data_IF_890876628268
#
_entry.id   IF_890876628268
#
_cell.length_a   1.000
_cell.length_b   1.000
_cell.length_c   1.000
_cell.angle_alpha   90.00
_cell.angle_beta   90.00
_cell.angle_gamma   90.00
#
_symmetry.space_group_name_H-M   'P 1'
#
loop_
_entity.id
_entity.type
_entity.pdbx_description
1 polymer ?
#
# COMPACT_ATOMS: atom_id res chain seq x y z
N UNK A 1 2.45 -25.43 -5.42
CA UNK A 1 2.31 -23.58 -6.36
C UNK A 1 2.82 -23.72 -8.14
N UNK A 2 3.54 -24.20 -8.59
CA UNK A 2 4.23 -24.30 -9.97
C UNK A 2 3.09 -24.93 -10.94
N UNK A 3 2.74 -26.16 -10.46
CA UNK A 3 1.62 -27.24 -10.81
C UNK A 3 0.54 -26.46 -11.25
N UNK A 4 -0.13 -25.60 -10.11
CA UNK A 4 -1.80 -25.17 -9.79
C UNK A 4 -1.18 -24.01 -10.72
N UNK A 5 0.07 -23.01 -10.95
CA UNK A 5 -0.39 -22.38 -11.96
C UNK A 5 0.30 -22.48 -13.74
N UNK A 6 0.13 -23.93 -13.55
CA UNK A 6 0.35 -24.19 -15.11
C UNK A 6 1.72 -24.00 -15.44
N UNK A 7 2.99 -23.26 -14.61
CA UNK A 7 3.94 -22.64 -15.04
C UNK A 7 5.30 -23.37 -14.18
N UNK A 8 6.57 -23.67 -15.20
CA UNK A 8 7.88 -24.42 -14.78
C UNK A 8 8.68 -23.81 -13.39
N UNK A 9 9.21 -24.65 -12.58
CA UNK A 9 9.77 -24.08 -11.80
C UNK A 9 10.16 -23.13 -11.31
N UNK A 10 11.27 -22.30 -12.26
CA UNK A 10 12.00 -21.86 -12.61
C UNK A 10 11.48 -19.72 -12.14
N UNK A 11 10.51 -19.88 -13.06
CA UNK A 11 9.99 -18.47 -12.81
C UNK A 11 9.23 -18.07 -11.50
N UNK A 12 8.61 -19.24 -10.87
CA UNK A 12 7.46 -18.91 -9.42
C UNK A 12 8.78 -18.93 -8.58
N UNK A 13 10.07 -19.87 -8.99
CA UNK A 13 11.35 -19.14 -7.78
C UNK A 13 12.10 -17.68 -7.69
N UNK A 14 12.14 -17.77 -9.08
CA UNK A 14 12.69 -16.38 -9.40
C UNK A 14 11.52 -14.84 -8.79
N UNK A 15 10.09 -15.23 -8.63
CA UNK A 15 9.57 -14.28 -8.27
C UNK A 15 9.08 -14.30 -6.84
N UNK A 16 9.09 -15.73 -6.33
CA UNK A 16 9.50 -15.67 -4.79
C UNK A 16 10.79 -15.34 -4.35
N UNK A 17 12.23 -15.08 -5.04
CA UNK A 17 13.31 -14.29 -4.23
C UNK A 17 13.12 -13.05 -4.70
N UNK A 18 12.35 -12.26 -5.38
CA UNK A 18 11.84 -11.07 -5.80
C UNK A 18 10.77 -10.76 -4.26
N UNK A 19 9.89 -11.15 -4.26
CA UNK A 19 9.20 -11.10 -3.20
C UNK A 19 9.77 -11.00 -1.94
N UNK A 20 10.33 -11.81 -1.55
CA UNK A 20 11.43 -12.33 -0.30
C UNK A 20 12.38 -10.85 -0.66
N UNK A 21 13.16 -10.49 -1.32
CA UNK A 21 14.16 -9.38 -1.20
C UNK A 21 13.19 -8.12 -1.15
N UNK A 22 11.74 -8.13 -1.55
CA UNK A 22 11.13 -7.20 -1.06
C UNK A 22 10.46 -7.04 0.31
N UNK A 23 10.93 -7.94 0.86
CA UNK A 23 10.77 -8.17 2.52
C UNK A 23 8.33 -8.20 2.73
N UNK A 24 7.96 -9.42 1.58
CA UNK A 24 6.92 -9.63 1.28
C UNK A 24 6.62 -10.92 2.03
N UNK A 25 7.27 -11.73 1.64
CA UNK A 25 7.56 -13.19 2.05
C UNK A 25 9.03 -13.79 2.84
N UNK A 26 8.53 -14.36 3.73
CA UNK A 26 10.07 -15.30 4.43
C UNK A 26 9.86 -16.83 3.68
N UNK A 27 11.01 -17.15 3.43
CA UNK A 27 11.70 -18.37 2.85
C UNK A 27 12.20 -19.40 3.94
N UNK A 28 11.76 -20.37 4.30
CA UNK A 28 12.01 -21.22 5.18
C UNK A 28 12.44 -22.63 4.36
N UNK A 29 13.94 -23.38 4.25
CA UNK A 29 14.31 -24.28 3.60
C UNK A 29 13.65 -25.39 4.00
N UNK A 30 12.94 -26.12 2.99
CA UNK A 30 11.94 -27.28 3.10
C UNK A 30 10.44 -27.19 3.31
N UNK A 31 10.26 -25.59 3.83
CA UNK A 31 8.59 -25.54 4.45
C UNK A 31 8.03 -24.47 3.73
N UNK A 32 9.08 -24.10 2.69
CA UNK A 32 8.41 -23.28 1.49
C UNK A 32 8.82 -21.62 2.10
N UNK A 33 7.63 -20.83 1.06
CA UNK A 33 7.55 -19.27 1.52
C UNK A 33 5.90 -19.13 2.02
N UNK A 34 5.99 -18.35 3.09
CA UNK A 34 5.00 -18.14 3.69
C UNK A 34 4.93 -16.43 3.99
N UNK A 35 3.80 -15.61 3.58
CA UNK A 35 3.04 -14.33 3.41
C UNK A 35 4.10 -13.56 5.19
N UNK A 36 5.08 -13.13 4.77
CA UNK A 36 5.63 -12.29 6.11
C UNK A 36 4.47 -11.42 6.69
N UNK A 37 4.40 -11.71 8.49
CA UNK A 37 3.52 -10.50 9.17
C UNK A 37 5.00 -9.62 10.00
N UNK A 38 4.77 -8.62 9.08
CA UNK A 38 5.61 -7.43 9.92
C UNK A 38 5.17 -7.55 11.42
N UNK A 39 5.85 -6.96 12.07
CA UNK A 39 6.07 -6.87 13.68
C UNK A 39 5.22 -5.47 13.93
N UNK A 40 4.42 -5.74 14.95
CA UNK A 40 4.14 -4.07 15.46
C UNK A 40 5.31 -2.90 15.40
N UNK A 41 6.36 -3.03 15.75
CA UNK A 41 7.91 -1.91 15.82
C UNK A 41 7.84 -1.89 14.48
N UNK A 42 8.06 -2.47 13.18
CA UNK A 42 7.93 -2.18 11.72
C UNK A 42 6.74 -1.45 11.35
N UNK A 43 5.86 -2.06 11.74
CA UNK A 43 4.35 -1.10 11.48
C UNK A 43 4.71 0.12 12.25
N UNK A 44 4.69 0.87 12.84
CA UNK A 44 5.14 1.87 13.43
C UNK A 44 6.45 2.86 13.16
N UNK A 45 7.15 2.00 12.64
CA UNK A 45 8.48 2.74 11.49
C UNK A 45 7.63 2.94 9.84
N UNK A 46 7.05 2.07 9.53
CA UNK A 46 6.55 2.41 8.27
C UNK A 46 5.41 3.06 8.27
N UNK A 47 4.33 3.16 9.25
CA UNK A 47 4.32 4.40 9.56
C UNK A 47 4.26 6.03 9.78
N UNK A 48 5.54 5.74 10.15
CA UNK A 48 6.22 7.08 10.31
C UNK A 48 6.62 7.67 9.38
N UNK A 49 7.28 6.65 8.09
CA UNK A 49 8.04 6.91 6.77
C UNK A 49 6.90 7.48 5.77
N UNK A 50 5.42 6.86 5.92
CA UNK A 50 4.21 7.28 5.51
C UNK A 50 3.91 8.76 5.85
N UNK A 51 4.13 8.88 6.97
CA UNK A 51 3.26 10.50 7.17
C UNK A 51 4.48 11.93 6.47
N UNK A 52 5.77 11.07 6.45
CA UNK A 52 6.67 12.01 5.38
C UNK A 52 6.79 12.00 4.60
N UNK A 53 6.47 11.02 3.71
CA UNK A 53 5.64 10.91 2.42
C UNK A 53 5.15 11.69 1.85
N UNK A 54 3.33 11.32 2.56
CA UNK A 54 2.11 12.09 2.52
C UNK A 54 2.26 13.49 2.83
N UNK A 55 2.76 14.12 3.61
CA UNK A 55 2.83 15.46 3.52
C UNK A 55 3.67 16.02 2.59
N UNK A 56 4.81 15.15 2.31
CA UNK A 56 5.72 15.73 1.22
C UNK A 56 4.60 15.80 -0.05
N UNK A 57 4.10 14.35 -0.57
CA UNK A 57 3.16 14.24 -1.56
C UNK A 57 2.19 15.70 -1.52
N UNK A 58 1.41 16.08 -0.43
CA UNK A 58 0.20 16.91 -0.03
C UNK A 58 0.84 18.22 -0.11
N UNK A 59 2.10 18.69 -0.36
CA UNK A 59 2.80 19.90 -0.22
C UNK A 59 3.31 20.38 -1.83
N UNK A 60 2.84 18.80 -2.46
CA UNK A 60 3.58 19.43 -3.84
C UNK A 60 2.23 19.30 -4.78
N UNK A 61 0.89 18.54 -4.02
CA UNK A 61 -0.35 18.35 -4.63
C UNK A 61 -1.26 19.60 -4.76
N UNK A 62 -1.00 20.03 -3.36
CA UNK A 62 -2.03 21.76 -3.43
C UNK A 62 -1.84 22.83 -4.31
N UNK A 63 -1.11 23.45 -4.67
CA UNK A 63 -0.90 24.11 -5.98
C UNK A 63 -1.05 23.69 -7.41
N UNK A 64 -1.43 22.49 -7.04
CA UNK A 64 -2.32 21.43 -8.62
C UNK A 64 -3.61 21.11 -8.74
N UNK A 65 -4.11 21.45 -7.63
CA UNK A 65 -5.76 21.00 -6.80
C UNK A 65 -6.13 21.64 -7.76
N UNK A 66 -7.38 20.83 -8.40
CA UNK A 66 -8.84 21.26 -9.04
C UNK A 66 -9.73 20.76 -8.24
N UNK A 67 -10.55 21.40 -8.72
CA UNK A 67 -12.21 21.75 -7.79
C UNK A 67 -12.67 20.13 -7.89
N UNK A 68 -12.19 19.75 -9.21
CA UNK A 68 -12.48 18.33 -9.73
C UNK A 68 -11.74 17.49 -8.40
N UNK A 69 -10.36 17.64 -8.17
CA UNK A 69 -9.07 16.93 -7.55
C UNK A 69 -9.97 17.04 -5.74
N UNK A 70 -10.80 18.30 -5.55
CA UNK A 70 -11.05 18.24 -4.08
C UNK A 70 -12.67 17.65 -3.91
N UNK A 71 -13.47 17.26 -4.93
CA UNK A 71 -14.76 16.67 -5.42
C UNK A 71 -14.42 15.23 -4.28
N UNK A 72 -13.18 14.93 -5.15
CA UNK A 72 -12.44 13.43 -5.56
C UNK A 72 -12.59 13.14 -4.17
N UNK A 73 -11.38 13.81 -3.24
CA UNK A 73 -10.73 13.63 -2.14
C UNK A 73 -12.19 14.23 -1.31
N UNK A 74 -13.33 14.69 -1.21
CA UNK A 74 -14.40 14.65 -0.46
C UNK A 74 -15.38 13.29 -0.22
N UNK A 75 -15.08 12.98 -1.54
CA UNK A 75 -15.51 11.80 -2.07
C UNK A 75 -15.39 10.29 -1.28
N UNK A 76 -13.90 10.38 -0.99
CA UNK A 76 -12.90 9.15 -0.30
C UNK A 76 -13.45 9.76 1.50
N UNK A 77 -13.54 11.18 1.87
CA UNK A 77 -13.83 11.56 3.26
C UNK A 77 -15.18 10.52 3.38
N UNK A 78 -16.18 10.98 2.61
CA UNK A 78 -17.83 10.61 3.20
C UNK A 78 -17.84 9.30 3.13
N UNK A 79 -17.20 8.46 2.40
CA UNK A 79 -16.98 6.91 2.26
C UNK A 79 -16.37 6.44 3.43
N UNK A 80 -15.74 6.78 3.55
CA UNK A 80 -14.48 6.44 5.11
C UNK A 80 -15.70 6.53 6.18
N UNK A 81 -16.23 7.73 6.48
CA UNK A 81 -17.47 7.89 7.01
C UNK A 81 -18.34 7.40 7.23
N UNK A 82 -18.91 6.71 6.15
CA UNK A 82 -20.23 5.92 5.82
C UNK A 82 -19.88 4.32 6.20
N UNK A 83 -17.87 3.71 5.68
CA UNK A 83 -17.92 2.51 6.38
C UNK A 83 -17.80 2.62 8.00
N UNK A 84 -17.02 3.62 8.39
CA UNK A 84 -17.14 3.47 10.08
C UNK A 84 -18.31 3.76 10.43
N UNK A 85 -19.31 4.34 10.38
CA UNK A 85 -20.54 4.25 10.81
C UNK A 85 -21.85 2.80 10.94
N UNK A 86 -21.05 2.14 9.47
CA UNK A 86 -21.94 0.47 9.40
C UNK A 86 -20.91 -0.15 10.12
N UNK A 87 -19.81 -0.12 10.51
CA UNK A 87 -18.53 -0.92 11.30
C UNK A 87 -17.92 -1.90 10.36
N UNK A 88 -18.31 -1.54 9.03
CA UNK A 88 -17.25 -1.82 7.98
C UNK A 88 -15.62 -1.42 8.48
N UNK A 89 -14.62 -1.61 9.13
CA UNK A 89 -13.51 -1.59 9.30
C UNK A 89 -12.62 -2.16 8.12
N UNK A 90 -12.85 -3.45 7.16
CA UNK A 90 -12.29 -3.54 6.16
C UNK A 90 -12.47 -2.28 4.90
N UNK A 91 -13.68 -1.76 4.56
CA UNK A 91 -14.25 -1.15 3.94
C UNK A 91 -13.32 0.29 3.87
N UNK A 92 -13.26 0.54 5.20
CA UNK A 92 -12.85 1.87 5.82
C UNK A 92 -11.42 1.49 5.87
N UNK A 93 -10.42 0.99 5.91
CA UNK A 93 -9.39 0.61 5.55
C UNK A 93 -8.50 0.55 4.20
N UNK A 94 -9.26 0.10 3.21
CA UNK A 94 -10.02 0.08 1.77
C UNK A 94 -9.68 1.59 1.06
N UNK A 95 -10.71 2.07 1.71
CA UNK A 95 -10.92 3.69 1.24
C UNK A 95 -9.68 4.59 1.77
N UNK A 96 -9.84 4.43 3.26
CA UNK A 96 -8.38 5.16 3.99
C UNK A 96 -6.79 4.94 2.78
N UNK A 97 -6.45 4.11 2.19
CA UNK A 97 -5.65 3.52 1.32
C UNK A 97 -5.80 4.31 0.06
N UNK A 98 -6.91 4.27 -0.37
CA UNK A 98 -7.49 4.97 -1.42
C UNK A 98 -7.28 6.63 -1.40
N UNK A 99 -7.53 7.01 -0.65
CA UNK A 99 -7.42 8.56 -0.57
C UNK A 99 -5.83 8.70 -0.21
N UNK A 100 -5.13 8.41 0.53
CA UNK A 100 -3.50 8.58 0.58
C UNK A 100 -2.78 8.50 -0.54
N UNK A 101 -3.53 7.14 -1.46
CA UNK A 101 -2.79 6.93 -2.71
C UNK A 101 -2.88 8.04 -3.82
N UNK A 102 -4.38 8.54 -3.15
CA UNK A 102 -4.98 9.86 -4.68
C UNK A 102 -3.97 10.77 -4.46
N UNK A 103 -3.41 11.34 -3.25
CA UNK A 103 -3.02 12.14 -2.76
C UNK A 103 -1.48 12.24 -3.13
N UNK A 104 -1.04 11.17 -2.53
CA UNK A 104 0.13 10.65 -3.42
C UNK A 104 0.22 11.14 -5.28
N UNK A 105 -0.56 10.97 -5.95
CA UNK A 105 -0.54 10.30 -7.59
C UNK A 105 -1.30 11.89 -7.73
N UNK A 106 -1.52 12.99 -7.13
CA UNK A 106 -1.67 14.42 -6.81
C UNK A 106 -0.31 15.15 -7.20
N UNK A 107 0.68 14.43 -6.31
CA UNK A 107 1.51 15.24 -6.60
C UNK A 107 2.27 15.29 -7.80
N UNK A 108 2.05 14.62 -8.70
CA UNK A 108 2.91 14.42 -9.79
C UNK A 108 3.99 13.95 -9.38
N UNK A 109 4.88 13.58 -8.68
CA UNK A 109 5.75 13.08 -8.46
C UNK A 109 5.96 11.34 -8.31
N UNK A 110 6.70 10.77 -9.78
CA UNK A 110 6.50 9.31 -9.84
C UNK A 110 7.65 8.77 -9.15
N UNK A 111 8.38 8.92 -8.60
CA UNK A 111 8.89 8.19 -7.34
C UNK A 111 8.99 8.13 -6.37
N UNK A 112 7.92 9.16 -6.04
CA UNK A 112 7.49 9.37 -4.75
C UNK A 112 5.85 8.30 -4.60
N UNK A 113 5.45 8.23 -5.78
CA UNK A 113 4.05 7.04 -6.26
C UNK A 113 4.75 5.83 -5.76
N UNK A 114 5.72 5.35 -6.60
CA UNK A 114 6.54 4.18 -6.69
C UNK A 114 6.84 4.12 -5.21
N UNK A 115 7.43 4.53 -4.33
CA UNK A 115 8.08 4.38 -2.84
C UNK A 115 6.61 4.20 -2.07
N UNK A 116 5.34 4.83 -2.00
CA UNK A 116 4.30 4.58 -1.63
C UNK A 116 3.56 3.25 -1.62
N UNK A 117 3.67 2.79 -2.76
CA UNK A 117 3.55 1.55 -2.98
C UNK A 117 4.32 0.53 -2.86
N UNK A 118 5.50 0.95 -2.57
CA UNK A 118 6.16 -0.20 -1.69
C UNK A 118 5.57 -0.22 -0.22
N UNK A 119 5.50 0.83 0.43
CA UNK A 119 5.31 1.10 1.99
C UNK A 119 3.61 0.49 2.05
N UNK A 120 3.11 0.81 0.95
CA UNK A 120 0.95 0.54 1.36
C UNK A 120 0.86 -1.05 1.71
N UNK A 121 1.70 -2.10 1.26
CA UNK A 121 1.15 -3.76 1.94
C UNK A 121 1.94 -3.83 3.19
N UNK A 122 2.88 -3.10 3.81
CA UNK A 122 3.78 -2.69 5.14
C UNK A 122 2.42 -2.58 5.89
N UNK A 123 1.66 -1.49 5.99
CA UNK A 123 0.45 -0.87 6.69
C UNK A 123 -0.95 -1.67 6.82
N UNK A 124 -1.12 -2.32 5.54
CA UNK A 124 -2.34 -3.06 5.42
C UNK A 124 -2.55 -4.12 6.70
N UNK A 125 -1.62 -4.57 7.51
CA UNK A 125 -1.26 -5.88 8.48
C UNK A 125 -1.89 -5.23 9.83
#
# INVERSE_FOLDING_TARGET
>A
MARHLGVSQGPVREALRDLEALGLIDTTPYQGARVRQPHKAELLEAYDLRAMLESFGARLAIPRLSDADLLDLEGFVSAMQEAARAGDENEQARVDVAFHSRIVALSGNQVLQRLWRFLEPVSRT
#
